data_IF_154570729019
#
_entry.id   IF_154570729019
#
_cell.length_a   1.000
_cell.length_b   1.000
_cell.length_c   1.000
_cell.angle_alpha   90.00
_cell.angle_beta   90.00
_cell.angle_gamma   90.00
#
_symmetry.space_group_name_H-M   'P 1'
#
loop_
_entity.id
_entity.type
_entity.pdbx_description
1 polymer ?
#
# COMPACT_ATOMS: atom_id res chain seq x y z
N UNK A 1 -36.36 14.35 -26.23
CA UNK A 1 -35.30 15.05 -25.49
C UNK A 1 -35.58 15.69 -24.45
N UNK A 2 -36.56 14.90 -23.78
CA UNK A 2 -36.77 15.56 -22.03
C UNK A 2 -36.69 14.52 -21.06
N UNK A 3 -36.57 13.10 -21.74
CA UNK A 3 -36.10 11.57 -20.81
C UNK A 3 -35.06 11.71 -20.39
N UNK A 4 -33.76 12.60 -21.40
CA UNK A 4 -32.18 11.99 -20.83
C UNK A 4 -31.88 13.17 -20.29
N UNK A 5 -32.83 14.47 -19.61
CA UNK A 5 -32.12 15.66 -18.97
C UNK A 5 -32.45 15.17 -17.68
N UNK A 6 -34.08 14.40 -17.75
CA UNK A 6 -34.46 14.22 -15.78
C UNK A 6 -33.39 13.12 -15.45
N UNK A 7 -33.17 12.08 -16.37
CA UNK A 7 -32.57 11.06 -15.12
C UNK A 7 -30.93 11.27 -14.97
N UNK A 8 -30.46 12.53 -15.77
CA UNK A 8 -29.09 12.93 -15.28
C UNK A 8 -29.19 13.95 -13.92
N UNK A 9 -30.08 14.33 -13.61
CA UNK A 9 -30.10 15.22 -12.74
C UNK A 9 -30.85 14.30 -11.47
N UNK A 10 -31.68 13.17 -11.79
CA UNK A 10 -31.77 12.25 -10.59
C UNK A 10 -30.62 11.80 -10.22
N UNK A 11 -29.68 11.31 -10.64
CA UNK A 11 -28.33 10.68 -11.02
C UNK A 11 -27.70 11.51 -10.05
N UNK A 12 -27.35 12.70 -10.27
CA UNK A 12 -26.29 13.78 -9.27
C UNK A 12 -27.15 14.26 -8.31
N UNK A 13 -28.26 13.98 -8.04
CA UNK A 13 -29.22 14.63 -6.61
C UNK A 13 -29.60 13.36 -5.33
N UNK A 14 -29.13 12.32 -6.37
CA UNK A 14 -29.09 11.10 -5.46
C UNK A 14 -27.63 10.92 -5.05
N UNK A 15 -26.27 10.96 -6.08
CA UNK A 15 -24.89 10.85 -5.16
C UNK A 15 -24.82 12.27 -4.23
N UNK A 16 -25.77 13.70 -4.32
CA UNK A 16 -25.79 14.85 -3.25
C UNK A 16 -25.84 14.54 -2.00
N UNK A 17 -26.40 13.65 -1.89
CA UNK A 17 -27.58 13.11 -0.56
C UNK A 17 -26.72 12.77 0.47
N UNK A 18 -25.88 12.17 0.50
CA UNK A 18 -24.98 10.87 1.60
C UNK A 18 -24.05 11.07 1.95
N UNK A 19 -23.30 11.75 1.70
CA UNK A 19 -21.90 12.12 2.04
C UNK A 19 -21.68 14.00 3.08
N UNK A 20 -22.10 13.50 4.20
CA UNK A 20 -21.41 14.75 5.13
C UNK A 20 -20.31 15.44 4.29
N UNK A 21 -19.70 16.83 4.67
CA UNK A 21 -18.24 17.47 4.83
C UNK A 21 -17.53 16.39 5.64
N UNK A 22 -18.03 16.16 6.67
CA UNK A 22 -17.35 15.37 7.74
C UNK A 22 -16.93 13.81 7.24
N UNK A 23 -17.52 12.95 6.61
CA UNK A 23 -17.57 11.81 5.61
C UNK A 23 -16.37 12.18 4.42
N UNK A 24 -16.33 13.68 3.97
CA UNK A 24 -15.65 13.78 3.04
C UNK A 24 -14.12 14.09 3.55
N UNK A 25 -14.13 14.17 4.58
CA UNK A 25 -12.65 14.89 5.03
C UNK A 25 -12.05 13.54 5.92
N UNK A 26 -12.95 12.62 6.06
CA UNK A 26 -12.57 11.50 6.55
C UNK A 26 -11.75 10.58 5.55
N UNK A 27 -12.60 10.57 4.22
CA UNK A 27 -12.49 9.45 3.16
C UNK A 27 -10.77 10.30 2.94
N UNK A 28 -10.83 11.48 2.53
CA UNK A 28 -9.53 12.21 2.57
C UNK A 28 -8.62 12.07 3.25
N UNK A 29 -8.66 12.06 4.52
CA UNK A 29 -7.15 11.75 5.47
C UNK A 29 -7.37 10.20 5.34
N UNK A 30 -8.12 8.72 4.94
CA UNK A 30 -7.87 7.70 5.22
C UNK A 30 -6.99 7.63 3.92
N UNK A 31 -7.36 8.27 2.21
CA UNK A 31 -6.89 8.32 1.62
C UNK A 31 -4.97 8.88 1.77
N UNK A 32 -5.14 10.10 2.17
CA UNK A 32 -3.69 10.07 2.46
C UNK A 32 -3.11 9.10 3.35
N UNK A 33 -3.16 8.51 4.38
CA UNK A 33 -2.85 7.44 4.93
C UNK A 33 -2.23 6.12 3.80
N UNK A 34 -3.39 5.91 3.14
CA UNK A 34 -3.48 4.71 2.43
C UNK A 34 -2.15 5.17 1.36
N UNK A 35 -2.13 6.25 0.76
CA UNK A 35 -1.01 6.60 0.27
C UNK A 35 0.62 6.77 0.91
N UNK A 36 0.31 6.90 2.10
CA UNK A 36 1.76 6.89 2.59
C UNK A 36 2.60 5.47 2.90
N UNK A 37 0.92 4.57 3.19
CA UNK A 37 1.40 3.72 3.48
C UNK A 37 1.87 2.85 1.76
N UNK A 38 1.46 2.99 0.61
CA UNK A 38 1.94 2.31 -0.32
C UNK A 38 3.22 2.97 -0.63
N UNK A 39 3.82 4.32 -0.10
CA UNK A 39 4.93 5.04 -0.51
C UNK A 39 6.03 4.38 0.55
N UNK A 40 5.53 3.59 1.93
CA UNK A 40 6.37 2.94 2.83
C UNK A 40 7.22 1.60 2.09
N UNK A 41 5.76 1.55 1.95
CA UNK A 41 5.89 -0.31 1.53
C UNK A 41 6.87 -0.11 0.15
N UNK A 42 6.58 0.76 -1.44
CA UNK A 42 7.49 0.92 -1.93
C UNK A 42 8.98 0.95 -1.77
N UNK A 43 9.39 1.59 -0.56
CA UNK A 43 10.87 2.35 0.06
C UNK A 43 11.58 0.82 -0.25
N UNK A 44 10.62 0.30 1.15
CA UNK A 44 11.01 -0.97 1.85
C UNK A 44 11.20 -2.02 0.83
N UNK A 45 10.64 -2.72 0.08
CA UNK A 45 10.56 -3.49 -0.49
C UNK A 45 11.87 -3.03 -1.82
N UNK A 46 12.48 -2.14 -2.41
CA UNK A 46 13.72 -1.52 -2.85
C UNK A 46 14.46 -1.77 -2.18
N UNK A 47 14.69 -1.14 -0.92
CA UNK A 47 15.57 -1.66 0.01
C UNK A 47 15.58 -2.81 0.62
N UNK A 48 15.30 -3.69 0.48
CA UNK A 48 15.17 -5.30 1.09
C UNK A 48 16.30 -5.58 0.02
N UNK A 49 16.22 -6.16 -0.83
CA UNK A 49 16.84 -6.84 -1.62
C UNK A 49 19.14 -5.83 -1.75
N UNK A 50 19.18 -4.94 -1.01
CA UNK A 50 20.33 -4.14 -1.12
C UNK A 50 20.61 -4.72 0.23
N UNK A 51 20.10 -4.28 0.86
CA UNK A 51 20.34 -4.60 2.75
C UNK A 51 20.61 -6.35 2.71
N UNK A 52 19.58 -7.22 1.97
CA UNK A 52 20.02 -8.50 1.81
C UNK A 52 21.24 -8.80 1.45
N UNK A 53 21.29 -8.71 0.25
CA UNK A 53 23.13 -8.19 -0.50
C UNK A 53 24.02 -8.32 0.42
N UNK A 54 24.00 -6.74 0.83
CA UNK A 54 25.37 -6.58 2.47
C UNK A 54 25.49 -7.44 2.97
N UNK A 55 23.97 -7.97 4.06
CA UNK A 55 24.17 -9.17 4.77
C UNK A 55 24.75 -10.24 4.31
N UNK A 56 24.65 -10.90 3.40
CA UNK A 56 25.10 -11.74 2.74
C UNK A 56 27.01 -11.52 2.17
N UNK A 57 26.64 -10.69 2.00
CA UNK A 57 28.25 -10.12 1.56
C UNK A 57 29.53 -9.96 3.04
N UNK A 58 28.44 -8.91 3.35
CA UNK A 58 29.10 -8.62 5.00
C UNK A 58 29.56 -9.91 6.28
N UNK A 59 28.51 -10.52 6.53
CA UNK A 59 28.33 -11.21 7.78
C UNK A 59 27.95 -10.93 8.45
N UNK A 60 27.41 -9.61 8.39
CA UNK A 60 27.68 -7.96 9.74
C UNK A 60 26.22 -9.00 10.09
N UNK A 61 26.09 -8.76 11.64
CA UNK A 61 25.27 -9.07 12.81
C UNK A 61 24.11 -7.57 12.56
N UNK A 62 24.43 -6.72 12.15
CA UNK A 62 23.84 -5.34 11.81
C UNK A 62 22.53 -5.32 10.66
N UNK A 63 22.93 -6.07 9.57
CA UNK A 63 22.43 -5.79 8.27
C UNK A 63 20.94 -7.20 8.82
N UNK A 64 21.84 -8.32 9.25
CA UNK A 64 20.63 -9.63 9.20
C UNK A 64 19.77 -8.62 10.03
N UNK A 65 19.95 -7.89 11.36
CA UNK A 65 19.01 -7.50 12.15
C UNK A 65 18.09 -6.05 11.23
N UNK A 66 18.29 -5.91 10.44
CA UNK A 66 17.73 -4.55 9.72
C UNK A 66 17.20 -5.32 8.70
N UNK A 67 17.15 -6.68 7.51
CA UNK A 67 16.52 -7.63 6.64
C UNK A 67 15.25 -7.99 7.58
N UNK A 68 15.75 -8.67 8.95
CA UNK A 68 14.60 -9.22 10.00
C UNK A 68 13.46 -8.33 10.48
N UNK A 69 13.86 -6.57 10.35
CA UNK A 69 12.68 -5.84 10.46
C UNK A 69 11.79 -5.58 9.39
N UNK A 70 12.64 -4.81 8.49
CA UNK A 70 12.06 -4.68 6.95
C UNK A 70 11.25 -6.29 6.76
N UNK A 71 11.45 -7.50 6.85
CA UNK A 71 10.76 -8.41 6.69
C UNK A 71 9.21 -8.41 7.14
N UNK A 72 9.81 -8.69 8.50
CA UNK A 72 8.30 -8.50 9.48
C UNK A 72 7.35 -7.26 9.06
N UNK A 73 7.65 -6.02 8.75
CA UNK A 73 6.81 -4.95 7.95
C UNK A 73 6.25 -5.11 7.14
N UNK A 74 7.14 -5.86 6.24
CA UNK A 74 6.57 -5.87 4.36
C UNK A 74 5.48 -6.76 4.84
N UNK A 75 5.82 -7.85 5.77
CA UNK A 75 4.81 -8.87 5.66
C UNK A 75 3.22 -8.90 6.05
N UNK A 76 3.69 -8.01 7.10
CA UNK A 76 2.43 -7.54 7.92
C UNK A 76 1.61 -6.53 6.65
N UNK A 77 2.37 -5.57 5.88
CA UNK A 77 2.31 -4.92 4.74
C UNK A 77 0.79 -6.10 3.86
N UNK A 78 1.58 -6.95 3.43
CA UNK A 78 0.73 -7.93 2.75
C UNK A 78 -0.74 -8.39 3.05
N UNK A 79 -0.53 -8.93 4.52
CA UNK A 79 -1.47 -9.21 5.28
C UNK A 79 -2.87 -8.20 5.41
N UNK A 80 -1.74 -6.62 5.65
CA UNK A 80 -2.98 -5.91 5.98
C UNK A 80 -3.65 -5.01 4.71
N UNK A 81 -3.04 -5.28 3.52
CA UNK A 81 -3.73 -4.57 2.19
C UNK A 81 -4.44 -5.82 1.44
N UNK A 82 -3.73 -6.96 1.83
CA UNK A 82 -4.12 -8.29 1.23
C UNK A 82 -3.43 -8.55 -0.08
N UNK A 83 -2.38 -7.93 -0.51
CA UNK A 83 -1.55 -8.35 -1.41
C UNK A 83 -0.29 -9.45 -1.21
N UNK A 84 -0.07 -10.08 -1.60
CA UNK A 84 1.38 -10.39 -1.64
C UNK A 84 2.66 -10.19 -2.46
N UNK A 85 2.99 -8.95 -2.28
CA UNK A 85 3.57 -8.29 -2.89
C UNK A 85 5.58 -8.96 -2.68
N UNK A 86 5.66 -8.60 -1.11
CA UNK A 86 6.80 -9.14 -0.34
C UNK A 86 7.11 -10.67 -0.36
N UNK A 87 6.04 -11.30 -0.64
CA UNK A 87 5.98 -12.73 -0.62
C UNK A 87 6.25 -13.00 -1.79
N UNK A 88 6.17 -12.49 -2.94
CA UNK A 88 6.78 -12.67 -4.19
C UNK A 88 7.71 -12.50 -4.63
N UNK A 89 7.99 -11.35 -4.25
CA UNK A 89 9.70 -10.69 -3.85
C UNK A 89 10.68 -11.64 -3.31
N UNK A 90 10.48 -12.61 -2.17
CA UNK A 90 10.99 -13.32 -1.38
C UNK A 90 11.14 -14.73 -2.33
N UNK A 91 9.77 -15.03 -2.77
CA UNK A 91 10.14 -16.47 -4.25
C UNK A 91 11.15 -15.96 -4.80
N UNK A 92 11.10 -14.77 -6.07
CA UNK A 92 12.17 -14.28 -6.79
C UNK A 92 13.55 -14.60 -5.86
N UNK A 93 13.66 -14.14 -5.01
CA UNK A 93 14.97 -14.38 -4.64
C UNK A 93 15.48 -15.51 -4.44
N UNK A 94 15.00 -16.55 -3.86
CA UNK A 94 15.15 -17.67 -3.29
C UNK A 94 15.12 -18.78 -4.63
N UNK A 95 14.71 -18.35 -5.92
CA UNK A 95 14.71 -19.03 -7.20
C UNK A 95 16.30 -18.28 -8.20
N UNK A 96 16.68 -17.41 -7.21
CA UNK A 96 18.12 -16.95 -8.06
C UNK A 96 19.92 -17.30 -7.38
#
# INVERSE_FOLDING_TARGET
MAYEYEHRNIKANVYSGLATNESVEELQEVYGKAKAWDTLKELLMKEYPEVAHLAHVSNGEGERGEISKHGEVLEHMDKLDGTNEFSNLLSDMEDE
#
